data_IF_507113553848
#
_entry.id   IF_507113553848
#
_cell.length_a   1.000
_cell.length_b   1.000
_cell.length_c   1.000
_cell.angle_alpha   90.00
_cell.angle_beta   90.00
_cell.angle_gamma   90.00
#
_symmetry.space_group_name_H-M   'P 1'
#
loop_
_entity.id
_entity.type
_entity.pdbx_description
1 polymer ?
#
# COMPACT_ATOMS: atom_id res chain seq x y z
N UNK A 1 8.80 7.79 35.31
CA UNK A 1 8.70 6.73 34.63
C UNK A 1 7.60 6.15 34.25
N UNK A 2 8.38 5.17 32.82
CA UNK A 2 6.77 3.96 32.14
C UNK A 2 6.57 3.05 33.26
N UNK A 3 5.11 3.21 33.32
CA UNK A 3 4.73 1.78 34.32
C UNK A 3 4.53 0.49 33.56
N UNK A 4 5.03 -0.55 34.32
CA UNK A 4 5.54 -1.93 33.57
C UNK A 4 4.20 -2.85 33.52
N UNK A 5 2.95 -1.87 33.16
CA UNK A 5 1.57 -2.50 32.22
C UNK A 5 2.32 -2.81 30.53
N UNK A 6 2.74 -3.69 30.09
CA UNK A 6 2.86 -3.78 28.63
C UNK A 6 1.27 -3.33 27.75
N UNK A 7 0.71 -2.00 27.52
CA UNK A 7 0.06 -1.58 27.19
C UNK A 7 0.00 -1.73 25.79
N UNK A 8 -1.40 -2.96 24.92
CA UNK A 8 -1.26 -3.28 23.47
C UNK A 8 -1.48 -1.33 22.95
N UNK A 9 -0.87 -1.09 22.21
CA UNK A 9 -1.18 0.58 22.21
C UNK A 9 -2.21 0.28 21.03
N UNK A 10 -3.84 1.18 20.95
CA UNK A 10 -4.79 1.07 19.98
C UNK A 10 -4.71 1.13 18.47
N UNK A 11 -3.12 0.96 18.27
CA UNK A 11 -3.55 0.91 16.76
C UNK A 11 -2.55 0.04 15.84
N UNK A 12 -3.96 -0.53 14.94
CA UNK A 12 -3.10 -1.97 13.90
C UNK A 12 -1.93 -1.70 13.49
N UNK A 13 -1.45 -0.50 12.53
CA UNK A 13 -0.50 -0.26 11.86
C UNK A 13 0.25 0.66 12.28
N UNK A 14 1.94 0.86 11.65
CA UNK A 14 2.27 1.81 12.18
C UNK A 14 3.16 2.49 10.70
N UNK A 15 2.79 3.59 9.97
CA UNK A 15 2.96 4.50 9.31
C UNK A 15 4.16 5.13 9.12
N UNK A 16 5.59 5.45 8.42
CA UNK A 16 6.46 5.89 7.80
C UNK A 16 6.69 6.35 6.87
N UNK A 17 7.28 7.64 6.98
CA UNK A 17 8.14 8.34 5.57
C UNK A 17 8.99 8.76 5.55
N UNK A 18 9.91 7.88 4.97
CA UNK A 18 11.17 9.46 4.89
C UNK A 18 11.85 9.83 3.46
N UNK A 19 12.63 11.37 4.12
CA UNK A 19 12.11 11.46 2.88
C UNK A 19 13.71 13.02 2.44
N UNK A 20 14.63 12.26 3.44
CA UNK A 20 16.10 12.61 3.44
C UNK A 20 16.90 11.97 2.40
N UNK A 21 17.60 13.09 1.67
CA UNK A 21 18.48 12.12 0.53
C UNK A 21 19.61 13.08 0.59
N UNK A 22 21.17 12.58 0.75
CA UNK A 22 22.28 13.02 0.56
C UNK A 22 23.16 14.19 1.47
N UNK A 23 22.61 14.40 2.71
CA UNK A 23 22.70 15.25 4.01
C UNK A 23 24.06 14.21 4.42
N UNK A 24 24.14 13.27 4.75
CA UNK A 24 25.18 12.70 5.73
C UNK A 24 24.96 11.46 5.47
N UNK A 25 23.89 10.39 4.93
CA UNK A 25 23.52 9.08 4.51
C UNK A 25 23.11 8.94 3.03
N UNK A 26 23.10 7.87 2.05
CA UNK A 26 22.26 8.07 1.01
C UNK A 26 21.37 6.62 1.35
N UNK A 27 20.65 7.44 2.12
CA UNK A 27 19.33 6.78 2.01
C UNK A 27 18.42 7.05 0.98
N UNK A 28 17.47 6.00 0.19
CA UNK A 28 16.38 6.30 -0.82
C UNK A 28 15.21 6.52 0.31
N UNK A 29 14.69 7.83 -0.22
CA UNK A 29 13.56 7.79 0.21
C UNK A 29 12.39 6.91 -0.02
N UNK A 30 11.42 7.08 0.76
CA UNK A 30 10.48 5.50 1.52
C UNK A 30 9.28 6.02 1.83
N UNK A 31 8.40 4.94 1.67
CA UNK A 31 7.62 4.93 2.64
C UNK A 31 7.34 3.48 3.36
N UNK A 32 7.34 3.54 4.58
CA UNK A 32 6.95 2.04 5.28
C UNK A 32 5.46 1.68 5.90
N UNK A 33 4.83 0.81 6.18
CA UNK A 33 3.86 0.56 6.53
C UNK A 33 4.44 -0.80 7.69
N UNK A 34 4.10 -1.02 8.83
CA UNK A 34 4.60 -2.28 9.65
C UNK A 34 2.74 -2.40 10.82
N UNK A 35 2.62 -4.04 10.36
CA UNK A 35 1.27 -4.67 11.09
C UNK A 35 2.21 -4.92 12.44
N UNK A 36 1.74 -6.03 12.76
CA UNK A 36 2.09 -6.83 14.27
C UNK A 36 3.12 -7.99 13.79
N UNK A 37 2.82 -8.48 12.12
CA UNK A 37 4.02 -9.16 11.88
C UNK A 37 4.86 -8.78 10.39
N UNK A 38 4.31 -8.24 9.57
CA UNK A 38 4.47 -8.03 8.31
C UNK A 38 4.73 -6.18 8.52
N UNK A 39 6.44 -6.18 7.37
CA UNK A 39 6.85 -4.72 6.91
C UNK A 39 6.64 -4.58 5.63
N UNK A 40 5.83 -3.41 5.01
CA UNK A 40 6.20 -3.08 3.75
C UNK A 40 6.83 -2.24 3.23
N UNK A 41 7.96 -1.44 2.31
CA UNK A 41 8.64 -0.78 2.36
C UNK A 41 8.49 -0.42 0.85
N UNK A 42 8.07 1.04 0.54
CA UNK A 42 7.99 1.55 -0.71
C UNK A 42 8.75 2.50 -1.49
N UNK A 43 9.99 2.15 -1.97
CA UNK A 43 11.11 2.84 -2.17
C UNK A 43 10.49 3.51 -3.76
N UNK A 44 9.59 4.87 -3.62
CA UNK A 44 9.53 5.22 -4.58
C UNK A 44 9.71 6.50 -5.68
N UNK A 45 11.28 6.66 -5.45
CA UNK A 45 11.91 7.27 -6.54
C UNK A 45 12.66 5.70 -7.28
N UNK A 46 12.70 4.69 -6.97
CA UNK A 46 13.28 3.83 -7.96
C UNK A 46 12.04 2.96 -8.11
N UNK A 47 10.96 2.92 -7.70
CA UNK A 47 10.03 2.21 -8.18
C UNK A 47 9.83 0.77 -7.36
N UNK A 48 10.45 0.67 -6.01
CA UNK A 48 11.19 -0.94 -5.33
C UNK A 48 10.10 -1.37 -4.15
N UNK A 49 9.32 -2.32 -4.40
CA UNK A 49 8.43 -2.88 -3.02
C UNK A 49 9.58 -3.94 -2.46
N UNK A 50 9.60 -3.68 -1.16
CA UNK A 50 10.02 -5.05 -0.37
C UNK A 50 8.74 -5.37 0.62
N UNK A 51 9.13 -6.59 1.21
CA UNK A 51 8.20 -7.24 2.24
C UNK A 51 9.14 -8.05 2.78
N UNK A 52 8.95 -7.86 4.47
CA UNK A 52 9.70 -8.32 5.41
C UNK A 52 8.34 -8.83 6.54
N UNK A 53 8.89 -10.61 6.78
CA UNK A 53 7.67 -10.87 7.79
C UNK A 53 8.68 -10.82 9.46
N UNK A 54 8.92 -9.80 10.17
CA UNK A 54 9.63 -9.72 11.31
C UNK A 54 9.47 -10.74 12.10
N UNK A 55 7.89 -11.76 12.43
CA UNK A 55 8.26 -12.96 13.31
C UNK A 55 9.26 -14.00 12.85
N UNK A 56 9.17 -14.08 11.86
CA UNK A 56 10.58 -15.43 11.54
C UNK A 56 11.34 -15.02 10.88
N UNK A 57 11.62 -13.75 10.24
CA UNK A 57 12.77 -13.11 9.88
C UNK A 57 13.11 -11.90 10.96
N UNK A 58 13.72 -11.78 12.19
CA UNK A 58 13.18 -10.76 13.12
C UNK A 58 14.63 -9.84 12.23
N UNK A 59 15.77 -10.00 11.55
CA UNK A 59 16.71 -9.31 11.06
C UNK A 59 16.75 -8.89 9.44
N UNK A 60 15.51 -8.97 8.87
CA UNK A 60 14.79 -8.99 7.43
C UNK A 60 16.05 -8.73 6.79
N UNK A 61 16.34 -10.06 5.90
CA UNK A 61 17.37 -10.27 5.62
C UNK A 61 16.93 -10.58 4.00
N UNK A 62 15.70 -11.30 4.38
CA UNK A 62 14.50 -11.94 3.10
C UNK A 62 13.52 -11.19 3.14
N UNK A 63 13.83 -10.69 1.53
CA UNK A 63 12.53 -9.99 0.73
C UNK A 63 11.81 -10.67 0.38
N UNK A 64 10.57 -10.97 0.73
CA UNK A 64 9.07 -12.21 0.11
C UNK A 64 8.39 -11.50 -0.90
N UNK A 65 8.54 -9.49 -0.93
CA UNK A 65 7.90 -9.10 -2.05
C UNK A 65 8.06 -10.07 -3.70
N UNK A 66 6.87 -10.21 -4.31
CA UNK A 66 6.41 -11.08 -5.67
C UNK A 66 6.39 -12.27 -5.21
N UNK A 67 6.64 -13.23 -3.75
CA UNK A 67 6.16 -14.38 -3.75
C UNK A 67 5.06 -14.68 -3.31
N UNK A 68 4.03 -15.81 -4.80
CA UNK A 68 2.90 -16.18 -4.46
C UNK A 68 1.66 -16.23 -3.05
N UNK A 69 2.76 -16.76 -2.35
CA UNK A 69 2.45 -17.05 -0.91
C UNK A 69 1.95 -15.57 0.05
N UNK A 70 2.18 -14.19 -0.60
CA UNK A 70 2.40 -13.51 0.31
C UNK A 70 1.67 -11.99 -0.75
N UNK A 71 0.88 -13.04 -1.62
CA UNK A 71 0.02 -11.36 -2.25
C UNK A 71 -0.99 -11.23 -1.65
N UNK A 72 -1.95 -11.73 -0.74
CA UNK A 72 -2.62 -11.50 0.12
C UNK A 72 -2.34 -10.21 0.76
N UNK A 73 -1.59 -10.48 1.55
CA UNK A 73 -0.62 -10.00 2.86
C UNK A 73 -0.02 -8.32 2.24
N UNK A 74 0.34 -8.74 0.91
CA UNK A 74 0.64 -7.38 -0.14
C UNK A 74 0.12 -6.40 -0.07
N UNK A 75 -1.35 -7.24 -1.14
CA UNK A 75 -2.94 -5.84 -1.22
C UNK A 75 -2.93 -5.36 0.31
N UNK A 76 -2.95 -6.27 1.09
CA UNK A 76 -3.81 -5.45 2.48
C UNK A 76 -3.16 -4.48 3.18
N UNK A 77 -1.56 -4.95 3.14
CA UNK A 77 -0.90 -3.72 3.16
C UNK A 77 -0.65 -2.32 2.03
N UNK A 78 -0.80 -2.66 1.24
CA UNK A 78 -0.90 -1.42 0.17
C UNK A 78 -2.36 -0.84 0.14
N UNK A 79 -3.29 -1.16 0.57
CA UNK A 79 -4.31 -0.49 0.95
C UNK A 79 -4.72 0.05 2.48
N UNK A 80 -4.14 -0.67 3.12
CA UNK A 80 -3.92 0.21 4.73
C UNK A 80 -2.59 1.04 4.88
N UNK A 81 -1.51 1.40 3.51
CA UNK A 81 -0.50 2.23 3.23
C UNK A 81 -1.64 3.33 2.78
N UNK A 82 -2.05 3.31 1.49
CA UNK A 82 -2.88 4.41 0.55
C UNK A 82 -4.01 5.41 2.12
N UNK A 83 -4.48 4.40 2.99
CA UNK A 83 -5.61 4.86 3.80
C UNK A 83 -4.67 5.84 4.88
N UNK A 84 -3.66 5.69 5.52
CA UNK A 84 -2.67 5.98 6.35
C UNK A 84 -2.60 7.15 5.78
N UNK A 85 -1.68 7.04 4.64
CA UNK A 85 -1.07 8.33 3.64
C UNK A 85 -2.88 9.05 3.86
N UNK A 86 -3.92 9.43 3.29
CA UNK A 86 -4.43 9.95 2.92
C UNK A 86 -4.95 10.51 4.74
N UNK A 87 -5.19 9.79 5.32
CA UNK A 87 -5.37 10.20 7.10
C UNK A 87 -4.71 11.01 7.31
N UNK A 88 -3.12 10.81 7.45
CA UNK A 88 -2.33 11.93 7.53
C UNK A 88 -1.97 13.21 6.79
N UNK A 89 -2.38 13.25 5.66
CA UNK A 89 -2.51 14.56 4.95
C UNK A 89 -1.26 14.23 3.80
N UNK A 90 -0.65 12.87 3.68
CA UNK A 90 0.50 12.84 3.07
C UNK A 90 0.00 12.85 1.67
N UNK A 91 0.69 14.18 0.89
CA UNK A 91 -0.09 14.08 -0.55
C UNK A 91 0.82 14.34 -1.49
N UNK A 92 2.18 13.56 -0.78
CA UNK A 92 3.77 13.70 -1.70
C UNK A 92 3.25 12.39 -3.30
N UNK A 93 3.37 13.14 -4.13
CA UNK A 93 3.00 12.61 -5.48
C UNK A 93 3.85 11.61 -5.74
N UNK A 94 5.11 11.12 -5.38
CA UNK A 94 6.32 10.60 -5.45
C UNK A 94 5.56 9.25 -4.89
N UNK A 95 5.24 9.21 -3.42
CA UNK A 95 4.93 8.17 -2.72
C UNK A 95 3.57 7.16 -3.27
N UNK A 96 2.75 8.26 -4.28
CA UNK A 96 1.69 7.41 -4.89
C UNK A 96 1.67 6.10 -5.88
N UNK A 97 1.06 4.43 -4.95
CA UNK A 97 1.28 3.31 -5.65
C UNK A 97 1.08 3.31 -6.94
N UNK A 98 1.84 3.17 -8.13
CA UNK A 98 1.59 3.46 -9.50
C UNK A 98 0.45 2.37 -9.93
N UNK A 99 0.78 0.94 -9.55
CA UNK A 99 -0.73 0.17 -9.86
C UNK A 99 -2.09 0.84 -9.42
N UNK A 100 -1.87 1.40 -8.59
CA UNK A 100 -3.61 2.56 -7.92
C UNK A 100 -3.53 3.52 -8.63
N UNK A 101 -2.66 3.71 -9.15
CA UNK A 101 -3.11 5.66 -10.06
C UNK A 101 -3.21 5.26 -11.11
N UNK A 102 -2.61 3.45 -11.76
CA UNK A 102 -3.44 2.97 -13.30
C UNK A 102 -4.71 2.71 -13.03
N UNK A 103 -4.78 1.74 -11.89
CA UNK A 103 -6.69 1.37 -12.11
C UNK A 103 -7.37 2.44 -11.74
N UNK A 104 -6.84 3.78 -10.62
CA UNK A 104 -7.67 4.49 -10.27
C UNK A 104 -8.25 5.78 -11.80
N UNK A 105 -6.85 5.67 -12.68
CA UNK A 105 -6.63 6.63 -14.23
C UNK A 105 -7.76 5.73 -14.88
N UNK A 106 -7.88 4.43 -15.16
CA UNK A 106 -8.44 3.34 -16.08
C UNK A 106 -9.76 3.25 -15.46
N UNK A 107 -10.41 3.33 -14.72
CA UNK A 107 -11.67 3.43 -13.42
C UNK A 107 -12.20 4.86 -14.12
N UNK A 108 -11.53 5.43 -13.74
CA UNK A 108 -12.08 7.16 -13.85
C UNK A 108 -12.00 7.70 -15.88
N UNK A 109 -11.16 7.20 -16.42
CA UNK A 109 -11.59 7.31 -17.65
C UNK A 109 -12.64 6.59 -18.35
N UNK A 110 -12.29 5.06 -18.02
CA UNK A 110 -13.58 3.73 -18.38
C UNK A 110 -15.03 4.62 -18.29
N UNK A 111 -15.35 4.79 -16.88
CA UNK A 111 -16.35 5.53 -16.43
C UNK A 111 -17.07 6.59 -17.28
N UNK A 112 -16.04 7.22 -18.11
CA UNK A 112 -16.67 8.54 -18.69
C UNK A 112 -16.55 8.41 -20.62
N UNK A 113 -16.40 6.99 -20.38
CA UNK A 113 -16.10 7.08 -21.95
C UNK A 113 -17.37 5.97 -22.14
N UNK A 114 -18.18 5.42 -21.08
CA UNK A 114 -19.81 4.67 -21.26
C UNK A 114 -20.83 5.61 -21.94
N UNK A 115 -20.71 6.94 -22.62
CA UNK A 115 -21.63 7.39 -23.01
C UNK A 115 -21.27 8.12 -24.14
N UNK A 116 -20.13 7.38 -24.81
CA UNK A 116 -19.74 7.87 -25.81
C UNK A 116 -19.59 6.76 -27.05
N UNK A 117 -19.23 5.82 -26.82
CA UNK A 117 -19.84 4.29 -27.84
C UNK A 117 -20.40 3.19 -27.71
N UNK A 118 -21.30 2.68 -27.91
CA UNK A 118 -22.16 2.01 -27.57
C UNK A 118 -21.17 0.50 -28.39
N UNK A 119 -19.80 -0.14 -27.71
CA UNK A 119 -19.32 -1.26 -28.10
C UNK A 119 -19.33 -1.94 -27.02
N UNK A 120 -20.03 -3.45 -27.45
CA UNK A 120 -19.33 -4.17 -25.86
C UNK A 120 -17.96 -4.65 -25.98
N UNK A 121 -17.31 -4.44 -25.27
CA UNK A 121 -16.09 -5.05 -24.93
C UNK A 121 -16.37 -6.44 -23.82
N UNK A 122 -15.88 -7.48 -24.16
CA UNK A 122 -15.47 -8.64 -23.05
C UNK A 122 -14.60 -8.62 -21.92
N UNK A 123 -14.23 -7.87 -21.29
CA UNK A 123 -13.55 -7.84 -20.49
C UNK A 123 -13.06 -9.59 -20.11
N UNK A 124 -12.41 -10.09 -20.29
CA UNK A 124 -12.09 -11.37 -18.91
C UNK A 124 -12.07 -11.22 -17.78
N UNK A 125 -13.16 -12.34 -17.22
CA UNK A 125 -13.44 -12.31 -16.16
C UNK A 125 -12.45 -12.89 -14.99
N UNK A 126 -11.67 -11.57 -14.48
CA UNK A 126 -11.30 -11.24 -13.25
C UNK A 126 -12.17 -11.16 -12.25
N UNK A 127 -11.70 -12.18 -11.10
CA UNK A 127 -13.47 -12.10 -10.23
C UNK A 127 -12.51 -11.02 -9.44
N UNK A 128 -13.21 -9.75 -9.35
CA UNK A 128 -13.00 -8.76 -8.22
C UNK A 128 -14.60 -9.31 -7.14
N UNK A 129 -14.42 -9.86 -6.42
CA UNK A 129 -14.84 -9.78 -5.16
C UNK A 129 -15.03 -8.29 -4.21
N UNK A 130 -15.89 -7.29 -5.00
CA UNK A 130 -15.66 -6.35 -4.23
C UNK A 130 -17.53 -6.88 -3.14
N UNK A 131 -16.45 -6.75 -2.07
CA UNK A 131 -17.53 -6.46 -0.87
C UNK A 131 -17.54 -4.95 -0.38
N UNK A 132 -18.31 -3.94 -0.47
CA UNK A 132 -19.18 -3.72 -0.42
C UNK A 132 -20.23 -2.57 -0.62
N UNK A 133 -21.35 -3.38 -0.10
CA UNK A 133 -23.17 -3.08 0.28
C UNK A 133 -23.04 -1.82 1.05
N UNK A 134 -23.33 -0.42 0.51
CA UNK A 134 -23.94 0.52 1.03
C UNK A 134 -24.41 1.63 0.18
N UNK A 135 -25.01 1.91 -0.59
CA UNK A 135 -25.28 3.22 -1.11
C UNK A 135 -26.66 3.20 -1.63
N UNK A 136 -27.88 3.23 -0.84
CA UNK A 136 -29.20 2.88 -1.36
C UNK A 136 -30.28 3.69 0.08
N UNK A 137 -30.11 4.81 0.11
CA UNK A 137 -31.24 5.62 0.51
C UNK A 137 -30.73 7.68 -0.51
#
# INVERSE_FOLDING_TARGET
>A
MLTSKEQQLPRKYLYYHYYEYAKDHTVIPHLAIRSDQYKLIYFYTVNELELYDHKKDPGQQKNLYGKSQQKKNIQLLKGALNKLRNQHEDHEQAGVLLETALLVRLLKNGFNNWHKYGRSYTIPKVFFVVNNPTWLI
#
